data_IF_743496667697
#
_entry.id   IF_743496667697
#
_cell.length_a   1.000
_cell.length_b   1.000
_cell.length_c   1.000
_cell.angle_alpha   90.00
_cell.angle_beta   90.00
_cell.angle_gamma   90.00
#
_symmetry.space_group_name_H-M   'P 1'
#
loop_
_entity.id
_entity.type
_entity.pdbx_description
1 polymer ?
#
# COMPACT_ATOMS: atom_id res chain seq x y z
N UNK A 1 -8.68 8.32 1.05
CA UNK A 1 -9.24 7.99 -0.03
C UNK A 1 -7.96 7.28 -1.50
N UNK A 2 -8.73 6.08 -1.96
CA UNK A 2 -7.88 5.78 -3.13
C UNK A 2 -7.97 5.31 -4.46
N UNK A 3 -7.07 5.20 -4.94
CA UNK A 3 -7.50 5.50 -6.58
C UNK A 3 -7.10 4.05 -7.62
N UNK A 4 -7.72 3.96 -8.55
CA UNK A 4 -6.95 3.16 -9.70
C UNK A 4 -6.34 3.75 -10.43
N UNK A 5 -5.55 3.81 -10.58
CA UNK A 5 -4.38 4.66 -11.70
C UNK A 5 -3.95 3.69 -13.05
N UNK A 6 -4.43 4.28 -14.47
CA UNK A 6 -3.73 3.42 -15.80
C UNK A 6 -2.68 4.05 -15.98
N UNK A 7 -1.11 3.56 -15.98
CA UNK A 7 -0.45 4.76 -17.21
C UNK A 7 -0.72 4.35 -18.71
N UNK A 8 -0.10 5.42 -19.47
CA UNK A 8 -0.03 5.36 -20.71
C UNK A 8 0.50 3.90 -21.90
N UNK A 9 0.81 3.93 -21.04
CA UNK A 9 1.23 2.40 -21.56
C UNK A 9 0.70 1.14 -20.99
N UNK A 10 -0.43 1.23 -20.19
CA UNK A 10 -0.97 0.31 -20.05
C UNK A 10 -1.13 -0.02 -18.35
N UNK A 11 -0.49 -0.11 -17.86
CA UNK A 11 -0.23 -0.94 -16.00
C UNK A 11 -0.63 -0.22 -15.78
N UNK A 12 -0.69 -1.09 -14.81
CA UNK A 12 -2.07 -0.37 -13.23
C UNK A 12 -1.25 0.31 -11.99
N UNK A 13 -1.71 0.94 -11.32
CA UNK A 13 -1.40 1.87 -10.21
C UNK A 13 -2.16 2.09 -9.21
N UNK A 14 -1.29 2.56 -7.98
CA UNK A 14 -2.90 2.81 -6.41
C UNK A 14 -1.91 3.83 -6.14
N UNK A 15 -3.13 5.17 -6.49
CA UNK A 15 -2.81 5.98 -5.35
C UNK A 15 -3.31 6.43 -4.22
N UNK A 16 -3.04 6.23 -3.49
CA UNK A 16 -3.36 6.49 -1.33
C UNK A 16 -3.30 8.11 -1.28
N UNK A 17 -4.55 8.66 -1.14
CA UNK A 17 -4.38 10.27 -0.86
C UNK A 17 -4.43 10.09 0.96
N UNK A 18 -3.30 11.28 1.50
CA UNK A 18 -3.50 11.53 2.79
C UNK A 18 -3.91 12.94 3.05
N UNK A 19 -4.52 13.39 4.05
CA UNK A 19 -4.92 14.72 4.31
C UNK A 19 -3.65 15.41 4.71
N UNK A 20 -3.21 16.20 4.41
CA UNK A 20 -2.54 16.90 5.07
C UNK A 20 -2.68 17.64 6.37
N UNK A 21 -2.07 17.25 7.49
CA UNK A 21 -1.55 18.56 8.61
C UNK A 21 0.12 18.95 8.02
N UNK A 22 -0.07 20.28 8.15
CA UNK A 22 1.79 21.19 8.11
C UNK A 22 2.50 19.88 8.65
N UNK A 23 2.23 19.35 9.35
CA UNK A 23 3.30 18.71 10.28
C UNK A 23 3.67 17.25 9.63
N UNK A 24 2.59 17.16 9.15
CA UNK A 24 2.56 15.66 8.14
C UNK A 24 3.48 15.27 7.37
N UNK A 25 3.71 16.51 6.53
CA UNK A 25 4.41 16.69 4.67
C UNK A 25 5.69 16.00 5.10
N UNK A 26 6.53 16.69 5.96
CA UNK A 26 7.81 16.33 6.23
C UNK A 26 8.23 14.74 6.59
N UNK A 27 7.64 14.18 7.46
CA UNK A 27 7.09 12.56 7.84
C UNK A 27 6.86 11.92 6.68
N UNK A 28 6.01 12.47 5.62
CA UNK A 28 5.54 11.11 4.56
C UNK A 28 6.79 11.86 3.69
N UNK A 29 7.04 12.46 3.78
CA UNK A 29 8.14 12.68 2.46
C UNK A 29 9.44 11.54 3.05
N UNK A 30 9.80 11.81 4.30
CA UNK A 30 10.98 10.84 5.28
C UNK A 30 10.68 9.29 5.04
N UNK A 31 9.69 9.18 4.82
CA UNK A 31 8.59 7.93 5.24
C UNK A 31 8.66 7.15 4.00
N UNK A 32 8.62 7.88 2.88
CA UNK A 32 8.26 7.97 1.19
C UNK A 32 9.82 7.92 0.92
N UNK A 33 10.86 8.41 1.18
CA UNK A 33 11.73 8.04 0.56
C UNK A 33 12.65 6.42 1.19
N UNK A 34 12.63 6.20 2.56
CA UNK A 34 12.67 4.70 2.79
C UNK A 34 12.16 3.86 1.95
N UNK A 35 10.93 4.09 1.75
CA UNK A 35 10.26 3.21 1.14
C UNK A 35 10.53 2.79 -0.27
N UNK A 36 10.77 3.53 -0.99
CA UNK A 36 11.29 3.94 -2.18
C UNK A 36 12.76 3.01 -2.31
N UNK A 37 13.35 3.04 -1.54
CA UNK A 37 14.92 2.55 -1.03
C UNK A 37 14.55 0.67 -0.62
N UNK A 38 13.31 0.65 -0.48
CA UNK A 38 12.69 -0.80 0.00
C UNK A 38 12.42 -1.67 -1.03
N UNK A 39 13.23 -2.64 -2.49
CA UNK A 39 13.21 -2.97 -3.38
C UNK A 39 13.04 -4.62 -3.32
N UNK A 40 11.97 -5.05 -3.12
CA UNK A 40 12.01 -6.41 -2.75
C UNK A 40 10.83 -7.03 -3.22
N UNK A 41 10.92 -8.24 -3.96
CA UNK A 41 10.00 -9.04 -4.75
C UNK A 41 8.70 -9.29 -3.94
N UNK A 42 8.56 -9.67 -2.35
CA UNK A 42 7.36 -9.35 -1.77
C UNK A 42 7.01 -8.30 -1.28
N UNK A 43 7.61 -7.24 -1.50
CA UNK A 43 6.78 -6.14 -0.97
C UNK A 43 6.54 -4.87 -2.20
N UNK A 44 5.81 -4.27 -1.90
CA UNK A 44 5.01 -3.49 -2.62
C UNK A 44 6.16 -2.42 -3.40
N UNK A 45 6.48 -1.87 -4.67
CA UNK A 45 6.60 -1.04 -4.85
C UNK A 45 6.11 0.81 -4.78
N UNK A 46 6.93 1.38 -4.38
CA UNK A 46 6.78 2.78 -4.13
C UNK A 46 7.18 3.65 -5.56
N UNK A 47 5.87 4.26 -6.39
CA UNK A 47 7.11 5.00 -7.49
C UNK A 47 7.37 6.02 -7.60
N UNK A 48 6.04 6.98 -6.56
CA UNK A 48 6.16 8.44 -6.81
C UNK A 48 5.09 9.06 -5.57
N UNK A 49 5.97 9.97 -5.43
CA UNK A 49 5.16 11.13 -4.46
C UNK A 49 4.32 12.57 -5.11
N UNK A 50 3.40 12.93 -5.07
CA UNK A 50 2.29 13.49 -5.71
C UNK A 50 1.87 14.58 -4.98
N UNK A 51 2.20 16.16 -4.51
CA UNK A 51 1.65 16.92 -4.20
C UNK A 51 0.99 17.83 -5.06
N UNK A 52 -0.93 18.03 -5.15
CA UNK A 52 -2.04 18.31 -5.55
C UNK A 52 -2.78 18.97 -4.70
N UNK A 53 -3.44 20.02 -5.03
CA UNK A 53 -4.03 21.03 -4.68
C UNK A 53 -5.46 20.59 -5.07
N UNK A 54 -6.63 20.29 -3.75
CA UNK A 54 -7.62 20.15 -4.34
C UNK A 54 -8.68 20.80 -3.48
N UNK A 55 -10.45 20.72 -3.97
CA UNK A 55 -11.35 21.72 -3.44
C UNK A 55 -11.88 20.80 -2.89
N UNK A 56 -11.93 20.97 -1.38
CA UNK A 56 -12.56 20.30 -0.38
C UNK A 56 -13.63 21.58 0.45
N UNK A 57 -14.52 21.24 0.13
CA UNK A 57 -15.69 22.09 0.69
C UNK A 57 -15.13 23.29 0.65
N UNK A 58 -14.93 23.82 -0.99
CA UNK A 58 -14.87 25.22 -1.28
C UNK A 58 -13.84 25.78 -0.97
N UNK A 59 -12.59 25.24 -0.29
CA UNK A 59 -11.32 25.61 0.12
C UNK A 59 -10.48 24.94 -0.58
N UNK A 60 -9.73 25.23 -1.14
CA UNK A 60 -8.19 24.62 -1.77
C UNK A 60 -7.38 24.26 -0.60
N UNK A 61 -7.08 22.64 -0.17
CA UNK A 61 -6.39 22.13 0.46
C UNK A 61 -5.25 21.65 -0.39
N UNK A 62 -3.71 21.38 0.50
CA UNK A 62 -3.02 20.57 -0.21
C UNK A 62 -2.92 18.81 -0.03
N UNK A 63 -2.89 18.23 -1.00
CA UNK A 63 -3.12 16.83 -0.74
C UNK A 63 -1.70 16.26 -1.35
N UNK A 64 -1.44 15.02 -0.02
CA UNK A 64 -0.37 14.53 -1.12
C UNK A 64 -1.14 13.00 -1.36
N UNK A 65 -0.77 12.43 -1.99
CA UNK A 65 -0.75 11.11 -3.18
C UNK A 65 0.86 10.80 -3.07
N UNK A 66 0.38 9.45 -2.62
CA UNK A 66 1.17 7.99 -2.84
C UNK A 66 0.87 7.28 -4.04
N UNK A 67 1.72 6.79 -5.10
CA UNK A 67 1.80 6.28 -5.84
C UNK A 67 2.46 4.96 -5.80
N UNK A 68 2.08 3.95 -6.17
CA UNK A 68 2.34 2.42 -5.66
C UNK A 68 1.82 1.57 -6.81
N UNK A 69 2.82 0.45 -6.95
CA UNK A 69 2.21 -0.78 -8.32
C UNK A 69 1.11 -1.18 -7.44
N UNK A 70 0.21 -1.51 -8.52
CA UNK A 70 -0.95 -2.49 -8.03
C UNK A 70 -0.49 -4.41 -8.14
N UNK A 71 -1.17 -4.39 -6.99
CA UNK A 71 -1.01 -6.00 -6.43
C UNK A 71 -2.67 -6.61 -7.03
N UNK A 72 -2.30 -7.02 -8.15
CA UNK A 72 -3.59 -7.72 -8.26
C UNK A 72 -4.18 -8.83 -7.45
N UNK A 73 -4.96 -8.91 -6.92
CA UNK A 73 -5.12 -9.35 -5.58
C UNK A 73 -5.76 -9.11 -4.84
N UNK A 74 -6.68 -10.03 -3.73
CA UNK A 74 -7.20 -9.34 -2.56
C UNK A 74 -6.37 -9.23 -1.10
N UNK A 75 -6.92 -8.25 0.12
CA UNK A 75 -5.63 -8.90 0.65
C UNK A 75 -5.78 -9.94 1.38
N UNK A 76 -4.84 -10.18 2.36
CA UNK A 76 -4.84 -11.95 3.26
C UNK A 76 -6.54 -11.45 4.12
N UNK A 77 -6.74 -10.33 4.79
CA UNK A 77 -8.05 -10.98 5.99
C UNK A 77 -9.49 -11.07 4.67
N UNK A 78 -9.19 -10.56 3.74
CA UNK A 78 -10.49 -10.71 2.39
C UNK A 78 -10.64 -12.23 1.95
N UNK A 79 -9.15 -12.23 1.84
CA UNK A 79 -8.57 -14.32 1.37
C UNK A 79 -9.74 -14.69 2.55
N UNK A 80 -9.26 -14.86 3.64
CA UNK A 80 -9.18 -15.58 4.39
C UNK A 80 -10.90 -15.97 5.23
N UNK A 81 -11.33 -14.54 5.08
CA UNK A 81 -12.92 -14.31 4.76
C UNK A 81 -13.89 -15.29 3.96
N UNK A 82 -12.96 -15.28 2.71
CA UNK A 82 -13.56 -15.92 1.40
C UNK A 82 -13.74 -17.60 1.79
N UNK A 83 -12.31 -18.06 2.57
CA UNK A 83 -12.10 -19.11 2.47
C UNK A 83 -13.23 -19.96 3.56
N UNK A 84 -13.04 -18.82 4.87
CA UNK A 84 -14.22 -19.30 5.87
C UNK A 84 -15.50 -19.17 5.29
N UNK A 85 -16.41 -18.37 4.14
CA UNK A 85 -18.08 -18.19 3.53
C UNK A 85 -18.26 -19.42 2.54
N UNK A 86 -16.49 -20.44 2.19
CA UNK A 86 -16.65 -21.58 1.24
C UNK A 86 -16.59 -22.22 2.14
N UNK A 87 -16.15 -22.26 3.24
CA UNK A 87 -16.06 -23.84 3.75
C UNK A 87 -15.10 -24.83 3.80
N UNK A 88 -13.92 -23.96 3.51
CA UNK A 88 -12.47 -24.50 3.46
C UNK A 88 -11.57 -24.50 4.10
N UNK A 89 -10.86 -25.71 4.97
CA UNK A 89 -10.14 -25.89 5.66
C UNK A 89 -8.82 -25.48 4.89
N UNK A 90 -8.18 -24.37 5.82
CA UNK A 90 -6.70 -23.69 5.34
C UNK A 90 -5.99 -24.68 6.43
N UNK A 91 -4.98 -25.58 5.29
CA UNK A 91 -4.06 -26.26 5.87
C UNK A 91 -2.49 -25.95 6.41
N UNK A 92 -1.84 -26.53 7.35
CA UNK A 92 -0.64 -25.91 8.24
C UNK A 92 0.28 -25.30 6.90
N UNK A 93 0.69 -26.30 5.79
CA UNK A 93 1.42 -26.11 5.14
C UNK A 93 0.94 -24.75 4.43
N UNK A 94 -0.16 -24.57 3.92
CA UNK A 94 -0.64 -23.08 3.31
C UNK A 94 -0.41 -22.11 4.02
N UNK A 95 -0.74 -21.91 5.16
CA UNK A 95 -0.43 -21.02 6.67
C UNK A 95 1.30 -21.14 6.13
N UNK A 96 2.20 -21.92 6.87
CA UNK A 96 3.39 -21.66 6.67
C UNK A 96 4.08 -21.41 5.34
N UNK A 97 3.91 -21.62 4.14
CA UNK A 97 3.60 -21.37 2.80
C UNK A 97 3.72 -19.79 2.52
N UNK A 98 2.14 -19.29 3.26
CA UNK A 98 2.58 -17.59 3.79
C UNK A 98 3.20 -16.85 3.86
N UNK A 99 3.67 -17.61 5.46
CA UNK A 99 4.94 -17.28 6.40
C UNK A 99 6.00 -17.23 5.51
N UNK A 100 6.33 -17.95 4.95
CA UNK A 100 7.97 -17.83 4.78
C UNK A 100 7.86 -17.32 3.92
N UNK A 101 7.02 -16.57 2.80
CA UNK A 101 7.13 -15.34 2.03
C UNK A 101 7.09 -14.18 2.22
N UNK A 102 6.58 -14.05 3.64
CA UNK A 102 6.22 -12.64 4.55
C UNK A 102 7.55 -12.36 5.47
N UNK A 103 8.32 -13.32 5.81
CA UNK A 103 9.24 -13.81 7.10
C UNK A 103 10.39 -13.98 5.95
N UNK A 104 11.06 -13.55 5.42
CA UNK A 104 12.22 -13.37 5.22
C UNK A 104 13.13 -12.55 5.56
N UNK A 105 14.18 -13.11 5.97
CA UNK A 105 14.94 -12.37 7.00
C UNK A 105 15.19 -11.09 6.62
N UNK A 106 14.53 -9.90 7.21
CA UNK A 106 15.07 -8.67 7.07
C UNK A 106 13.88 -7.92 7.96
N UNK A 107 15.21 -7.12 9.34
CA UNK A 107 15.24 -6.49 10.33
C UNK A 107 13.55 -5.83 10.73
N UNK A 108 12.96 -4.87 8.98
CA UNK A 108 12.15 -3.72 9.13
C UNK A 108 10.54 -4.25 8.42
N UNK A 109 9.99 -5.59 8.67
CA UNK A 109 8.64 -5.52 8.37
C UNK A 109 7.90 -5.06 9.36
N UNK A 110 8.03 -3.76 9.63
CA UNK A 110 6.48 -2.97 10.14
C UNK A 110 7.03 -1.11 10.21
N UNK A 111 5.98 -1.43 8.54
CA UNK A 111 6.10 -0.49 8.08
C UNK A 111 4.58 -0.45 7.07
N UNK A 112 4.54 -1.69 6.48
CA UNK A 112 3.47 -1.31 5.35
C UNK A 112 1.76 -1.83 5.75
N UNK A 113 1.97 -2.30 7.59
CA UNK A 113 0.69 -2.28 8.21
C UNK A 113 -0.16 -0.98 8.53
N UNK A 114 1.10 0.00 9.14
CA UNK A 114 0.51 1.01 9.87
C UNK A 114 0.38 1.98 9.37
N UNK A 115 -0.71 1.93 8.00
CA UNK A 115 -1.02 3.13 7.29
C UNK A 115 -3.15 2.32 7.60
N UNK A 116 -3.03 2.48 8.84
CA UNK A 116 -4.96 2.80 9.21
C UNK A 116 -5.19 4.14 10.13
#
# INVERSE_FOLDING_TARGET
>A
KTYLLKTKSGDALVAKTHEQTEIGTSHFLAEFNKMKELQHPHCIKVVELVIAQDLVNGDWRDHVYVISEFAAGSDLLSFMKKLIDMDVEITEEWVAGVFVREALPFEFICVCVCVC
#
